data_IF_419141244920
#
_entry.id   IF_419141244920
#
_cell.length_a   1.000
_cell.length_b   1.000
_cell.length_c   1.000
_cell.angle_alpha   90.00
_cell.angle_beta   90.00
_cell.angle_gamma   90.00
#
_symmetry.space_group_name_H-M   'P 1'
#
loop_
_entity.id
_entity.type
_entity.pdbx_description
1 polymer ?
#
# COMPACT_ATOMS: atom_id res chain seq x y z
N UNK A 1 -19.96 -68.21 41.02
CA UNK A 1 -20.47 -66.99 40.50
C UNK A 1 -19.15 -66.08 40.72
N UNK A 2 -18.09 -66.78 40.68
CA UNK A 2 -16.40 -65.92 40.97
C UNK A 2 -15.68 -65.68 39.96
N UNK A 3 -15.53 -66.77 38.63
CA UNK A 3 -14.50 -66.37 37.26
C UNK A 3 -15.44 -65.39 36.38
N UNK A 4 -16.75 -64.59 36.51
CA UNK A 4 -17.23 -63.78 35.46
C UNK A 4 -16.53 -62.59 36.35
N UNK A 5 -16.93 -62.32 37.54
CA UNK A 5 -15.66 -61.02 38.65
C UNK A 5 -14.59 -60.22 37.67
N UNK A 6 -13.50 -61.34 37.61
CA UNK A 6 -12.21 -61.09 36.69
C UNK A 6 -12.59 -60.59 35.51
N UNK A 7 -12.76 -61.00 34.86
CA UNK A 7 -13.51 -61.25 32.99
C UNK A 7 -14.36 -59.47 33.09
N UNK A 8 -15.17 -59.16 33.70
CA UNK A 8 -16.04 -58.09 33.92
C UNK A 8 -15.29 -56.96 34.30
N UNK A 9 -14.07 -57.05 35.34
CA UNK A 9 -13.02 -55.81 35.43
C UNK A 9 -11.94 -55.38 34.23
N UNK A 10 -11.53 -56.88 33.68
CA UNK A 10 -10.70 -56.61 32.48
C UNK A 10 -11.91 -56.18 31.29
N UNK A 11 -12.66 -56.24 30.97
CA UNK A 11 -13.62 -55.71 30.48
C UNK A 11 -13.49 -53.80 30.30
N UNK A 12 -13.90 -53.57 31.76
CA UNK A 12 -14.02 -52.25 32.26
C UNK A 12 -12.70 -51.23 32.37
N UNK A 13 -11.87 -52.51 32.25
CA UNK A 13 -10.02 -51.43 32.56
C UNK A 13 -10.10 -50.94 31.03
N UNK A 14 -10.85 -51.66 30.17
CA UNK A 14 -10.39 -51.27 28.13
C UNK A 14 -11.39 -50.56 27.46
N UNK A 15 -12.35 -50.28 28.30
CA UNK A 15 -13.38 -49.03 27.87
C UNK A 15 -12.70 -47.96 28.15
N UNK A 16 -11.78 -47.09 28.59
CA UNK A 16 -11.83 -46.07 28.62
C UNK A 16 -10.55 -45.51 27.42
N UNK A 17 -9.86 -46.49 26.90
CA UNK A 17 -8.88 -46.45 25.88
C UNK A 17 -9.90 -45.81 24.55
N UNK A 18 -10.76 -45.80 24.23
CA UNK A 18 -11.37 -45.71 23.17
C UNK A 18 -11.97 -43.74 23.00
N UNK A 19 -12.12 -43.33 24.49
CA UNK A 19 -12.29 -42.46 24.52
C UNK A 19 -11.91 -40.89 23.69
N UNK A 20 -10.15 -41.07 23.29
CA UNK A 20 -9.76 -39.98 23.29
C UNK A 20 -9.39 -39.40 21.83
N UNK A 21 -10.98 -40.09 21.19
CA UNK A 21 -10.82 -39.54 19.22
C UNK A 21 -12.42 -38.37 19.41
N UNK A 22 -12.61 -37.94 20.35
CA UNK A 22 -13.67 -36.72 20.19
C UNK A 22 -12.78 -35.42 21.34
N UNK A 23 -11.76 -35.12 20.44
CA UNK A 23 -11.56 -33.47 20.26
C UNK A 23 -12.12 -32.63 18.99
N UNK A 24 -12.71 -32.01 19.60
CA UNK A 24 -13.67 -30.82 18.72
C UNK A 24 -12.85 -30.39 18.06
N UNK A 25 -12.69 -30.62 16.03
CA UNK A 25 -11.44 -30.22 15.28
C UNK A 25 -12.17 -29.63 14.91
N UNK A 26 -12.37 -28.05 15.88
CA UNK A 26 -12.44 -26.44 15.01
C UNK A 26 -11.05 -25.82 15.74
N UNK A 27 -9.82 -25.88 15.14
CA UNK A 27 -9.11 -25.45 15.16
C UNK A 27 -8.88 -24.30 14.62
N UNK A 28 -8.67 -23.08 16.01
CA UNK A 28 -9.12 -21.86 15.68
C UNK A 28 -8.22 -21.13 14.71
N UNK A 29 -9.36 -20.81 13.46
CA UNK A 29 -8.38 -20.37 12.09
C UNK A 29 -8.44 -18.62 12.53
N UNK A 30 -6.85 -18.54 12.80
CA UNK A 30 -6.63 -16.94 13.00
C UNK A 30 -7.45 -16.07 11.47
N UNK A 31 -7.43 -14.79 11.12
CA UNK A 31 -7.82 -14.02 10.43
C UNK A 31 -6.53 -13.66 9.64
N UNK A 32 -6.31 -13.68 8.41
CA UNK A 32 -5.59 -13.33 7.60
C UNK A 32 -5.62 -12.62 6.54
N UNK A 33 -5.14 -11.11 6.56
CA UNK A 33 -5.40 -10.17 5.09
C UNK A 33 -3.74 -10.57 4.69
N UNK A 34 -4.03 -10.71 3.59
CA UNK A 34 -2.54 -11.33 2.41
C UNK A 34 -2.41 -9.98 1.36
N UNK A 35 -1.55 -9.11 1.24
CA UNK A 35 -1.07 -8.59 -0.26
C UNK A 35 -1.26 -7.06 0.02
N UNK A 36 -1.33 -6.58 -0.89
CA UNK A 36 -1.36 -4.99 -1.11
C UNK A 36 -2.50 -4.47 -0.57
N UNK A 37 -2.98 -4.03 0.17
CA UNK A 37 -4.31 -3.27 0.37
C UNK A 37 -4.59 -1.92 -0.73
N UNK A 38 -5.60 -2.27 -1.60
CA UNK A 38 -5.67 -1.49 -2.32
C UNK A 38 -7.01 -0.99 -2.53
N UNK A 39 -7.28 0.59 -2.12
CA UNK A 39 -8.41 1.11 -1.94
C UNK A 39 -9.23 1.99 -3.24
N UNK A 40 -10.24 2.08 -3.63
CA UNK A 40 -11.21 2.56 -4.57
C UNK A 40 -10.38 4.18 -4.42
N UNK A 41 -10.65 4.45 -3.64
CA UNK A 41 -10.41 6.05 -3.87
C UNK A 41 -8.50 6.06 -4.26
N UNK A 42 -8.08 5.16 -3.75
CA UNK A 42 -6.10 5.30 -4.21
C UNK A 42 -6.55 5.13 -5.84
N UNK A 43 -7.49 4.33 -6.24
CA UNK A 43 -7.31 3.68 -7.74
C UNK A 43 -7.73 4.88 -8.49
N UNK A 44 -8.94 5.58 -7.96
CA UNK A 44 -9.31 7.02 -8.35
C UNK A 44 -8.14 8.35 -8.65
N UNK A 45 -7.51 8.30 -7.81
CA UNK A 45 -6.15 9.16 -7.97
C UNK A 45 -5.13 8.92 -9.17
N UNK A 46 -5.17 7.77 -9.64
CA UNK A 46 -4.48 7.17 -10.74
C UNK A 46 -4.73 7.82 -11.93
N UNK A 47 -3.66 8.78 -12.77
CA UNK A 47 -4.03 8.95 -14.13
C UNK A 47 -2.63 8.85 -15.18
N UNK A 48 -3.04 8.68 -16.11
CA UNK A 48 -2.68 8.38 -17.25
C UNK A 48 -1.11 9.32 -17.33
N UNK A 49 0.07 8.65 -17.40
CA UNK A 49 1.31 9.07 -18.12
C UNK A 49 1.98 9.41 -16.60
N UNK A 50 1.54 9.03 -15.38
CA UNK A 50 2.06 8.86 -14.15
C UNK A 50 3.49 8.10 -14.15
N UNK A 51 4.75 8.62 -13.46
CA UNK A 51 5.96 7.86 -13.37
C UNK A 51 5.68 6.50 -12.46
N UNK A 52 6.38 5.34 -12.60
CA UNK A 52 6.17 4.10 -11.44
C UNK A 52 6.72 5.16 -10.26
N UNK A 53 7.08 5.59 -9.51
CA UNK A 53 7.39 6.54 -8.63
C UNK A 53 6.37 7.18 -8.29
N UNK A 54 5.61 7.82 -8.70
CA UNK A 54 4.02 8.67 -8.46
C UNK A 54 3.05 7.48 -8.16
N UNK A 55 3.15 6.64 -8.78
CA UNK A 55 1.94 5.15 -8.68
C UNK A 55 2.81 4.49 -7.56
N UNK A 56 3.73 4.07 -7.45
CA UNK A 56 4.11 3.72 -5.89
C UNK A 56 4.07 4.12 -4.91
N UNK A 57 4.35 5.71 -4.81
CA UNK A 57 3.39 6.72 -4.00
C UNK A 57 2.04 6.33 -3.56
N UNK A 58 1.12 6.72 -4.45
CA UNK A 58 -0.32 6.39 -4.28
C UNK A 58 -0.72 4.70 -4.04
N UNK A 59 -0.20 4.04 -4.44
CA UNK A 59 -0.74 2.58 -4.21
C UNK A 59 0.06 1.83 -2.99
N UNK A 60 1.18 2.14 -2.78
CA UNK A 60 2.33 1.42 -2.37
C UNK A 60 3.38 1.00 -3.12
N UNK A 61 4.41 -0.11 -2.59
CA UNK A 61 5.15 -0.78 -3.40
C UNK A 61 4.62 -2.06 -3.69
N UNK A 62 4.07 -2.71 -4.69
CA UNK A 62 3.92 -3.73 -5.40
C UNK A 62 4.88 -5.02 -4.62
N UNK A 63 4.23 -6.17 -3.86
CA UNK A 63 5.11 -7.28 -3.48
C UNK A 63 5.45 -8.42 -4.40
N UNK A 64 4.86 -7.96 -6.06
CA UNK A 64 5.72 -8.75 -6.94
C UNK A 64 5.64 -7.87 -8.12
N UNK A 65 6.85 -7.76 -8.78
CA UNK A 65 7.30 -7.30 -10.02
C UNK A 65 7.87 -8.10 -11.05
N UNK A 66 7.39 -8.56 -11.85
CA UNK A 66 7.95 -9.24 -12.92
C UNK A 66 8.99 -8.54 -13.51
N UNK A 67 10.03 -9.67 -13.64
CA UNK A 67 11.64 -9.29 -13.22
C UNK A 67 12.05 -9.25 -14.93
N UNK A 68 10.83 -10.19 -15.47
CA UNK A 68 11.24 -10.42 -17.20
C UNK A 68 10.32 -9.40 -17.95
N UNK A 69 9.31 -8.73 -17.37
CA UNK A 69 8.33 -7.98 -17.80
C UNK A 69 7.98 -6.52 -16.68
N UNK A 70 9.15 -5.52 -16.59
CA UNK A 70 9.26 -4.56 -15.80
C UNK A 70 7.88 -3.38 -15.94
N UNK A 71 7.62 -3.46 -17.03
CA UNK A 71 6.46 -2.80 -17.66
C UNK A 71 4.90 -2.95 -16.83
N UNK A 72 4.76 -4.09 -16.11
CA UNK A 72 3.36 -4.45 -15.30
C UNK A 72 3.69 -4.88 -13.88
N UNK A 73 2.70 -3.83 -12.97
CA UNK A 73 2.76 -4.33 -11.45
C UNK A 73 1.56 -4.77 -11.24
N UNK A 74 1.58 -5.85 -10.28
CA UNK A 74 0.14 -6.73 -10.13
C UNK A 74 0.26 -6.15 -8.31
N UNK A 75 -1.19 -5.91 -8.05
CA UNK A 75 -1.43 -6.05 -6.67
C UNK A 75 -2.51 -6.43 -6.33
N UNK A 76 -2.11 -7.78 -5.51
CA UNK A 76 -3.46 -8.31 -5.48
C UNK A 76 -3.44 -8.59 -3.51
N UNK A 77 -4.59 -8.17 -3.26
CA UNK A 77 -5.42 -8.59 -1.90
C UNK A 77 -6.45 -9.52 -1.75
N UNK A 78 -5.77 -9.98 -0.30
CA UNK A 78 -7.11 -11.15 -0.17
C UNK A 78 -7.20 -11.28 1.70
N UNK A 79 -8.57 -11.45 1.69
CA UNK A 79 -8.93 -11.57 3.29
C UNK A 79 -9.34 -12.82 3.42
N UNK A 80 -9.30 -13.44 4.21
CA UNK A 80 -9.24 -15.11 4.81
C UNK A 80 -9.44 -15.23 6.20
N UNK A 81 -10.56 -14.71 6.71
CA UNK A 81 -11.29 -14.64 7.95
C UNK A 81 -12.01 -16.08 8.59
N UNK A 82 -11.44 -16.30 9.54
CA UNK A 82 -11.48 -17.76 9.74
C UNK A 82 -10.90 -19.12 8.80
N UNK A 83 -10.06 -18.59 8.11
CA UNK A 83 -9.26 -19.57 6.94
C UNK A 83 -9.86 -19.92 6.12
N UNK A 84 -11.34 -19.06 5.70
CA UNK A 84 -11.99 -18.82 4.52
C UNK A 84 -11.84 -17.86 3.54
N UNK A 85 -11.65 -17.80 1.88
CA UNK A 85 -11.75 -16.74 0.96
C UNK A 85 -12.70 -16.07 1.79
N UNK A 86 -12.96 -14.54 2.15
CA UNK A 86 -14.41 -13.81 2.02
C UNK A 86 -14.02 -13.06 1.21
N UNK A 87 -13.01 -12.12 0.31
CA UNK A 87 -12.45 -11.06 0.01
C UNK A 87 -11.68 -11.60 -1.21
N UNK A 88 -11.17 -11.66 -2.11
CA UNK A 88 -9.74 -10.69 -3.32
C UNK A 88 -10.19 -10.08 -3.94
N UNK A 89 -9.12 -9.30 -4.27
CA UNK A 89 -9.33 -8.11 -5.05
C UNK A 89 -8.07 -8.14 -5.94
N UNK A 90 -7.77 -7.49 -7.70
CA UNK A 90 -6.73 -7.74 -7.83
C UNK A 90 -7.02 -6.42 -8.85
N UNK A 91 -5.72 -5.91 -8.88
CA UNK A 91 -5.28 -4.32 -9.86
C UNK A 91 -4.29 -5.21 -10.75
N UNK A 92 -3.93 -4.52 -11.93
CA UNK A 92 -3.00 -4.74 -12.28
C UNK A 92 -2.33 -3.17 -13.16
N UNK A 93 -1.18 -3.30 -13.20
CA UNK A 93 -1.08 -1.55 -13.40
C UNK A 93 -0.14 -2.06 -14.79
N UNK A 94 0.05 -1.32 -15.66
CA UNK A 94 0.61 -1.34 -17.20
C UNK A 94 1.28 -0.12 -17.27
N UNK A 95 2.28 0.13 -17.81
CA UNK A 95 3.29 1.12 -18.33
C UNK A 95 4.05 0.72 -19.51
N UNK A 96 4.09 2.11 -19.82
CA UNK A 96 4.50 1.98 -21.08
C UNK A 96 5.48 3.29 -21.10
N UNK A 97 6.57 3.29 -22.05
CA UNK A 97 8.19 4.19 -21.54
C UNK A 97 8.18 5.09 -20.09
N UNK A 98 8.31 4.27 -18.93
CA UNK A 98 8.13 4.03 -17.65
C UNK A 98 6.93 5.10 -17.30
N UNK A 99 5.96 4.94 -18.36
CA UNK A 99 4.98 6.07 -17.98
C UNK A 99 3.74 5.11 -17.56
N UNK A 100 2.45 5.33 -16.82
CA UNK A 100 1.49 4.45 -16.31
C UNK A 100 0.25 5.09 -17.73
N UNK A 101 0.56 3.59 -18.41
CA UNK A 101 -0.83 3.25 -19.84
C UNK A 101 -2.61 3.48 -19.49
N UNK A 102 -2.40 2.28 -18.35
CA UNK A 102 -4.09 1.76 -18.48
C UNK A 102 -3.90 0.93 -17.28
N UNK A 103 -4.87 0.31 -16.53
CA UNK A 103 -4.80 -0.26 -15.44
C UNK A 103 -6.28 -1.04 -15.90
N UNK A 104 -6.08 -2.78 -15.16
CA UNK A 104 -6.89 -3.50 -15.09
C UNK A 104 -7.45 -3.84 -13.92
N UNK A 105 -8.57 -4.24 -13.67
CA UNK A 105 -9.02 -5.21 -12.60
C UNK A 105 -10.06 -5.42 -11.47
N UNK A 106 -10.55 -5.63 -10.77
CA UNK A 106 -11.99 -5.60 -9.72
C UNK A 106 -12.24 -4.38 -9.43
N UNK A 107 -11.13 -3.20 -10.34
CA UNK A 107 -11.66 -1.99 -9.56
C UNK A 107 -12.75 -0.75 -10.45
N UNK A 108 -13.14 0.17 -10.17
CA UNK A 108 -13.64 1.35 -11.31
C UNK A 108 -12.67 1.98 -11.88
N UNK A 109 -12.75 2.11 -13.28
CA UNK A 109 -11.84 2.70 -13.82
C UNK A 109 -11.55 4.40 -13.21
N UNK A 110 -10.69 4.40 -13.00
CA UNK A 110 -10.18 5.96 -12.57
C UNK A 110 -11.17 7.07 -13.64
N UNK A 111 -11.31 7.95 -13.22
CA UNK A 111 -11.86 9.42 -14.52
C UNK A 111 -11.24 9.92 -15.50
N UNK A 112 -10.17 9.96 -15.04
CA UNK A 112 -8.65 10.30 -16.10
C UNK A 112 -8.43 9.36 -16.85
N UNK A 113 -9.35 8.01 -17.06
CA UNK A 113 -9.13 7.15 -18.48
C UNK A 113 -10.37 6.89 -19.02
N UNK A 114 -11.15 7.69 -18.51
CA UNK A 114 -12.66 7.50 -19.01
C UNK A 114 -12.51 9.62 -20.31
N UNK A 115 -11.72 10.17 -20.35
CA UNK A 115 -12.24 11.38 -21.00
C UNK A 115 -11.32 11.54 -21.98
N UNK A 116 -11.77 11.55 -23.32
CA UNK A 116 -10.92 12.05 -24.29
C UNK A 116 -11.43 13.06 -24.69
N UNK A 117 -11.46 14.29 -24.03
CA UNK A 117 -11.63 15.72 -24.58
C UNK A 117 -10.89 16.62 -23.43
N UNK A 118 -10.19 17.33 -23.67
CA UNK A 118 -8.94 18.33 -23.25
C UNK A 118 -8.86 18.50 -21.82
N UNK A 119 -8.11 18.68 -21.41
CA UNK A 119 -7.70 19.09 -19.60
C UNK A 119 -8.38 20.62 -19.66
N UNK A 120 -9.78 20.12 -19.28
CA UNK A 120 -10.20 21.57 -18.11
C UNK A 120 -9.19 21.31 -16.93
N UNK A 121 -7.81 21.87 -16.81
CA UNK A 121 -6.99 22.50 -15.47
C UNK A 121 -7.81 22.48 -14.08
N UNK A 122 -7.73 20.99 -14.09
CA UNK A 122 -7.62 20.61 -12.04
C UNK A 122 -6.84 20.77 -11.64
N UNK A 123 -5.55 21.62 -12.77
CA UNK A 123 -4.29 22.55 -12.03
C UNK A 123 -4.96 23.97 -12.49
N UNK A 124 -5.68 24.15 -11.38
CA UNK A 124 -5.33 25.83 -11.15
C UNK A 124 -3.89 26.34 -11.19
N UNK A 125 -3.82 27.50 -12.57
CA UNK A 125 -2.54 28.28 -12.94
C UNK A 125 -2.82 29.68 -12.10
N UNK A 126 -2.75 29.72 -11.30
CA UNK A 126 -3.12 31.25 -10.51
C UNK A 126 -2.45 31.90 -9.51
N UNK A 127 -1.43 31.00 -8.64
CA UNK A 127 -1.05 32.11 -8.54
C UNK A 127 0.36 33.16 -9.28
N UNK A 128 -0.62 33.91 -10.32
CA UNK A 128 0.68 34.69 -11.11
C UNK A 128 0.64 35.71 -10.07
N UNK A 129 2.38 35.49 -9.95
CA UNK A 129 3.16 36.82 -9.88
C UNK A 129 3.20 37.78 -10.86
N UNK A 130 1.83 38.48 -10.86
CA UNK A 130 1.46 39.72 -11.70
C UNK A 130 2.64 40.41 -11.56
N UNK A 131 3.31 41.08 -12.47
CA UNK A 131 4.35 42.12 -12.92
C UNK A 131 4.15 43.59 -13.02
N UNK A 132 4.78 44.98 -12.54
CA UNK A 132 4.48 46.24 -13.16
C UNK A 132 3.67 47.10 -12.15
N UNK A 133 4.08 48.62 -12.02
CA UNK A 133 5.13 48.94 -12.77
C UNK A 133 6.14 50.18 -12.23
N UNK A 134 7.40 49.94 -13.04
CA UNK A 134 8.51 51.02 -12.90
C UNK A 134 8.94 51.62 -11.72
N UNK A 135 9.95 52.12 -11.90
CA UNK A 135 11.23 52.56 -12.25
C UNK A 135 12.67 52.60 -11.53
N UNK A 136 13.54 52.25 -12.23
CA UNK A 136 15.03 52.59 -11.69
C UNK A 136 15.49 51.89 -10.91
N UNK A 137 17.14 51.46 -11.00
CA UNK A 137 18.27 51.52 -11.42
C UNK A 137 19.27 50.31 -11.08
N UNK A 138 19.89 50.21 -12.61
CA UNK A 138 21.53 49.63 -12.07
C UNK A 138 21.96 49.32 -10.80
N UNK A 139 22.58 48.08 -10.37
CA UNK A 139 24.08 47.78 -10.73
C UNK A 139 24.40 46.61 -10.34
N UNK A 140 25.55 46.19 -10.65
CA UNK A 140 26.45 45.05 -10.67
C UNK A 140 26.78 44.57 -9.18
N UNK A 141 26.55 43.26 -8.53
CA UNK A 141 26.80 42.89 -7.79
C UNK A 141 27.02 41.31 -7.25
N UNK A 142 27.87 41.15 -7.50
CA UNK A 142 28.55 39.47 -7.15
C UNK A 142 28.15 38.74 -6.08
N UNK A 143 27.38 37.28 -5.60
CA UNK A 143 26.38 36.93 -4.41
C UNK A 143 27.91 36.56 -3.50
N UNK A 144 27.61 37.26 -2.12
CA UNK A 144 28.41 37.19 -1.23
C UNK A 144 27.97 36.26 -0.32
N UNK A 145 29.07 35.12 0.07
CA UNK A 145 28.97 33.84 0.64
C UNK A 145 28.29 33.94 2.31
N UNK A 146 28.38 35.07 2.97
CA UNK A 146 28.08 35.12 4.03
C UNK A 146 26.64 34.91 4.67
N UNK A 147 26.12 35.00 3.96
CA UNK A 147 24.33 34.45 4.28
C UNK A 147 24.13 33.06 4.37
N UNK A 148 25.01 31.98 3.60
CA UNK A 148 24.69 30.78 3.80
C UNK A 148 25.09 30.25 4.95
N UNK A 149 26.36 30.74 5.24
CA UNK A 149 26.88 29.78 6.27
C UNK A 149 25.95 30.33 7.92
N UNK A 150 25.22 31.62 8.15
CA UNK A 150 24.94 31.98 9.10
C UNK A 150 23.14 31.28 9.44
N UNK A 151 23.31 30.90 7.43
CA UNK A 151 21.51 29.52 8.02
C UNK A 151 21.49 28.57 8.70
N UNK A 152 22.63 27.87 8.10
CA UNK A 152 23.16 26.23 8.48
C UNK A 152 23.34 26.30 9.84
N UNK A 153 24.09 27.38 10.62
CA UNK A 153 24.37 27.21 11.96
C UNK A 153 23.50 27.55 12.92
N UNK A 154 22.23 28.40 12.78
CA UNK A 154 21.36 28.53 13.24
C UNK A 154 20.13 27.27 13.66
N UNK A 155 20.07 26.50 12.33
CA UNK A 155 19.48 25.29 12.24
C UNK A 155 19.72 24.60 12.91
N UNK A 156 20.92 23.76 12.92
CA UNK A 156 21.55 23.14 13.66
C UNK A 156 21.54 23.17 15.34
N UNK A 157 22.04 24.41 15.76
CA UNK A 157 22.01 25.09 17.13
C UNK A 157 20.07 24.47 18.21
N UNK A 158 19.57 24.75 17.11
CA UNK A 158 17.97 24.32 17.34
C UNK A 158 17.70 23.22 17.90
N UNK A 159 18.03 22.26 17.07
CA UNK A 159 17.90 20.85 17.00
C UNK A 159 18.54 19.82 18.58
N UNK A 160 19.63 20.59 18.88
CA UNK A 160 19.98 20.25 19.70
C UNK A 160 19.43 20.41 21.04
N UNK A 161 19.07 21.45 21.29
CA UNK A 161 18.19 22.11 22.21
C UNK A 161 16.75 20.95 22.80
N UNK A 162 16.08 21.04 21.92
CA UNK A 162 14.85 20.03 22.26
C UNK A 162 15.07 18.96 22.73
N UNK A 163 16.32 18.42 22.76
CA UNK A 163 16.51 16.78 23.56
C UNK A 163 17.57 16.60 24.58
N UNK A 164 17.25 17.95 25.22
CA UNK A 164 17.47 17.75 26.89
C UNK A 164 16.40 17.95 27.61
#
# INVERSE_FOLDING_TARGET
MHAFFPRLLLLLLFLPLTHCTYLPSLPYKIDIQQGNVVTDEMVAKLKPGMTRSQVRFTLGTPLVMDIFHGDRWDYIYRTAPGGRVAEEKKLTVFFQDDRLSHIQGDFPQPPAFSESEPAQNFFSPEQTFTPAPDTDSNMNEEPDKKGTVNFLKENQTNFYKDNQ
#
